data_IF_213497264241
#
_entry.id   IF_213497264241
#
_cell.length_a   1.000
_cell.length_b   1.000
_cell.length_c   1.000
_cell.angle_alpha   90.00
_cell.angle_beta   90.00
_cell.angle_gamma   90.00
#
_symmetry.space_group_name_H-M   'P 1'
#
loop_
_entity.id
_entity.type
_entity.pdbx_description
1 polymer ?
#
# COMPACT_ATOMS: atom_id res chain seq x y z
N UNK A 1 19.63 -38.72 32.59
CA UNK A 1 20.83 -38.96 32.35
C UNK A 1 21.41 -39.27 30.75
N UNK A 2 21.96 -37.82 30.44
CA UNK A 2 22.33 -37.37 28.94
C UNK A 2 23.27 -38.43 28.50
N UNK A 3 22.76 -39.24 27.30
CA UNK A 3 24.13 -39.85 26.81
C UNK A 3 24.94 -39.08 26.24
N UNK A 4 26.01 -38.77 26.93
CA UNK A 4 27.26 -37.97 26.80
C UNK A 4 27.83 -38.60 25.03
N UNK A 5 27.65 -39.91 24.83
CA UNK A 5 28.89 -40.55 23.67
C UNK A 5 27.83 -39.73 22.58
N UNK A 6 26.70 -39.68 22.57
CA UNK A 6 25.95 -38.98 21.32
C UNK A 6 26.74 -37.14 20.65
N UNK A 7 27.20 -36.55 21.73
CA UNK A 7 27.69 -35.18 21.85
C UNK A 7 29.20 -35.87 20.73
N UNK A 8 29.82 -36.22 20.78
CA UNK A 8 31.03 -37.17 20.23
C UNK A 8 32.39 -36.85 21.65
N UNK A 9 32.79 -38.30 21.75
CA UNK A 9 33.78 -38.45 22.67
C UNK A 9 35.15 -39.10 21.79
N UNK A 10 36.29 -38.91 21.82
CA UNK A 10 37.30 -39.83 21.43
C UNK A 10 38.08 -41.00 22.23
N UNK A 11 37.76 -42.05 21.85
CA UNK A 11 38.13 -43.42 22.29
C UNK A 11 40.06 -43.41 22.12
N UNK A 12 40.31 -43.74 23.48
CA UNK A 12 41.88 -43.52 23.77
C UNK A 12 42.52 -45.08 23.77
N UNK A 13 43.63 -45.38 23.30
CA UNK A 13 44.17 -46.80 24.12
C UNK A 13 45.49 -46.52 24.46
N UNK A 14 45.51 -46.97 25.18
CA UNK A 14 47.01 -46.40 25.89
C UNK A 14 47.90 -47.94 26.80
N UNK A 15 48.64 -47.93 26.29
CA UNK A 15 49.42 -49.25 27.32
C UNK A 15 50.78 -49.09 28.16
N UNK A 16 49.63 -48.31 29.58
CA UNK A 16 50.85 -48.95 30.50
C UNK A 16 50.24 -49.21 31.53
N UNK A 17 51.50 -49.27 33.00
CA UNK A 17 50.60 -49.59 34.68
C UNK A 17 49.84 -48.54 34.81
N UNK A 18 48.49 -49.28 35.37
CA UNK A 18 47.49 -48.44 35.85
C UNK A 18 47.97 -47.35 36.75
N UNK A 19 49.05 -47.61 37.86
CA UNK A 19 49.51 -46.66 38.87
C UNK A 19 49.96 -45.11 38.42
N UNK A 20 50.45 -45.74 36.87
CA UNK A 20 51.14 -44.87 36.49
C UNK A 20 50.60 -43.99 35.57
N UNK A 21 49.46 -44.86 34.86
CA UNK A 21 48.48 -43.69 34.67
C UNK A 21 47.64 -42.98 34.97
N UNK A 22 47.04 -42.96 36.35
CA UNK A 22 46.44 -42.84 37.08
C UNK A 22 46.86 -41.57 38.35
N UNK A 23 47.95 -41.73 38.49
CA UNK A 23 49.10 -40.28 38.55
C UNK A 23 49.02 -38.91 37.76
N UNK A 24 49.47 -39.53 36.42
CA UNK A 24 49.65 -38.84 35.32
C UNK A 24 47.83 -38.15 34.76
N UNK A 25 46.78 -38.67 35.07
CA UNK A 25 45.62 -38.24 35.16
C UNK A 25 45.55 -37.26 36.13
N UNK A 26 45.64 -37.72 37.10
CA UNK A 26 45.74 -36.34 38.41
C UNK A 26 46.49 -35.15 38.15
N UNK A 27 47.53 -35.92 37.53
CA UNK A 27 48.75 -34.60 37.61
C UNK A 27 48.18 -33.37 36.42
N UNK A 28 47.37 -33.85 35.72
CA UNK A 28 47.16 -33.34 34.26
C UNK A 28 45.53 -32.83 34.00
N UNK A 29 44.81 -32.96 35.60
CA UNK A 29 43.82 -32.63 35.43
C UNK A 29 42.49 -33.07 34.26
N UNK A 30 42.70 -34.26 34.09
CA UNK A 30 41.99 -34.90 32.91
C UNK A 30 40.87 -35.73 32.97
N UNK A 31 39.47 -35.83 32.23
CA UNK A 31 38.08 -35.40 32.56
C UNK A 31 38.27 -37.17 31.77
N UNK A 32 38.36 -37.81 32.35
CA UNK A 32 38.14 -38.82 31.87
C UNK A 32 37.25 -39.98 31.58
N UNK A 33 36.25 -40.56 30.83
CA UNK A 33 34.69 -41.32 30.62
C UNK A 33 35.05 -42.89 30.89
N UNK A 34 34.74 -43.33 31.28
CA UNK A 34 34.42 -44.95 30.59
C UNK A 34 35.58 -45.62 30.60
N UNK A 35 36.21 -45.86 31.87
CA UNK A 35 37.82 -46.56 31.76
C UNK A 35 37.48 -47.82 31.31
N UNK A 36 38.14 -48.71 30.81
CA UNK A 36 38.17 -50.05 30.88
C UNK A 36 39.58 -50.83 30.90
N UNK A 37 40.00 -51.65 31.88
CA UNK A 37 41.55 -51.81 32.21
C UNK A 37 41.33 -53.75 31.77
N UNK A 38 41.87 -53.46 30.23
CA UNK A 38 42.20 -54.97 29.42
C UNK A 38 43.89 -55.16 30.33
N UNK A 39 44.44 -56.41 30.08
CA UNK A 39 45.60 -56.81 30.41
C UNK A 39 46.62 -56.44 30.32
N UNK A 40 47.09 -55.43 28.96
CA UNK A 40 48.04 -55.04 28.90
C UNK A 40 47.80 -53.55 28.10
N UNK A 41 46.19 -53.33 28.53
CA UNK A 41 45.76 -51.76 27.05
C UNK A 41 44.80 -51.14 28.56
N UNK A 42 44.78 -49.75 28.66
CA UNK A 42 43.98 -48.98 29.04
C UNK A 42 43.17 -47.87 27.89
N UNK A 43 41.73 -48.32 28.18
CA UNK A 43 40.97 -47.92 27.22
C UNK A 43 40.29 -46.87 27.90
N UNK A 44 39.92 -45.96 27.42
CA UNK A 44 39.31 -44.79 28.02
C UNK A 44 38.51 -43.43 27.34
N UNK A 45 37.62 -42.73 27.48
CA UNK A 45 36.77 -41.70 26.64
C UNK A 45 37.25 -40.57 27.22
N UNK A 46 37.55 -39.79 26.18
CA UNK A 46 38.03 -38.30 26.92
C UNK A 46 36.88 -37.54 25.53
N UNK A 47 37.10 -35.97 26.27
CA UNK A 47 36.69 -35.54 25.11
C UNK A 47 37.64 -34.48 24.43
N UNK A 48 36.81 -34.43 23.26
CA UNK A 48 37.57 -33.79 22.12
C UNK A 48 38.58 -33.08 22.22
N UNK A 49 38.55 -31.81 22.98
CA UNK A 49 39.11 -30.97 22.98
C UNK A 49 40.02 -31.16 24.28
N UNK A 50 40.44 -32.03 24.69
CA UNK A 50 41.77 -32.54 25.33
C UNK A 50 42.30 -33.16 24.71
N UNK A 51 42.13 -33.20 23.47
CA UNK A 51 43.24 -34.36 22.60
C UNK A 51 44.53 -34.21 22.86
N UNK A 52 45.04 -32.88 22.59
CA UNK A 52 46.02 -31.89 22.35
C UNK A 52 46.85 -32.67 23.98
N UNK A 53 46.20 -32.23 24.87
CA UNK A 53 46.88 -32.32 26.27
C UNK A 53 46.90 -33.85 26.89
N UNK A 54 45.82 -34.71 26.05
CA UNK A 54 46.48 -36.33 26.49
C UNK A 54 47.39 -36.52 25.37
N UNK A 55 47.22 -36.30 24.08
CA UNK A 55 49.05 -36.67 23.70
C UNK A 55 49.98 -36.38 24.17
N UNK A 56 49.96 -35.00 24.61
CA UNK A 56 51.33 -34.29 25.78
C UNK A 56 51.58 -35.16 26.70
N UNK A 57 50.41 -35.75 27.67
CA UNK A 57 50.50 -36.11 29.06
C UNK A 57 50.77 -37.47 29.01
N UNK A 58 50.39 -38.55 27.93
CA UNK A 58 50.27 -39.46 27.63
C UNK A 58 50.90 -39.89 26.21
N UNK A 59 52.11 -39.80 26.46
CA UNK A 59 52.96 -39.71 25.04
C UNK A 59 52.59 -40.93 24.09
N UNK A 60 52.48 -42.03 25.06
CA UNK A 60 52.16 -43.41 24.41
C UNK A 60 50.55 -43.74 23.74
N UNK A 61 50.19 -42.40 23.90
CA UNK A 61 48.38 -42.54 23.71
C UNK A 61 48.06 -42.52 21.78
N UNK A 62 47.39 -43.52 21.69
CA UNK A 62 46.22 -43.85 20.34
C UNK A 62 45.46 -43.89 20.48
N UNK A 63 45.08 -43.02 19.61
CA UNK A 63 43.17 -42.43 18.98
C UNK A 63 42.74 -43.74 18.33
N UNK A 64 42.04 -44.40 19.02
CA UNK A 64 41.30 -44.95 18.15
C UNK A 64 40.56 -45.01 17.43
N UNK A 65 39.19 -43.86 18.09
CA UNK A 65 38.35 -43.29 17.08
C UNK A 65 37.48 -42.50 17.55
N UNK A 66 36.94 -41.60 16.86
CA UNK A 66 36.02 -40.39 17.32
C UNK A 66 34.76 -40.64 17.21
N UNK A 67 33.90 -40.64 18.04
CA UNK A 67 32.32 -41.25 18.28
C UNK A 67 31.65 -39.92 18.44
N UNK A 68 30.32 -39.74 17.91
CA UNK A 68 29.08 -38.98 18.01
C UNK A 68 29.32 -38.27 17.09
N UNK A 69 28.24 -36.90 16.72
CA UNK A 69 27.84 -35.85 15.79
C UNK A 69 29.70 -34.95 15.57
N UNK A 70 30.46 -35.32 16.44
CA UNK A 70 31.71 -34.34 16.00
C UNK A 70 32.28 -35.03 14.86
N UNK A 71 32.49 -36.65 15.53
CA UNK A 71 33.16 -37.69 14.62
C UNK A 71 32.49 -37.32 13.00
N UNK A 72 31.34 -37.10 12.85
CA UNK A 72 30.72 -37.44 11.81
C UNK A 72 30.76 -35.64 10.74
N UNK A 73 31.18 -34.55 12.08
CA UNK A 73 31.69 -33.47 11.22
C UNK A 73 32.91 -33.24 10.85
N UNK A 74 33.88 -33.53 11.56
CA UNK A 74 35.31 -34.05 11.45
C UNK A 74 35.57 -34.95 9.96
N UNK A 75 34.53 -35.89 10.06
CA UNK A 75 35.04 -37.01 8.89
C UNK A 75 34.05 -36.01 7.29
N UNK A 76 32.85 -35.02 7.62
CA UNK A 76 32.56 -34.31 6.51
C UNK A 76 33.67 -33.17 6.21
N UNK A 77 34.17 -32.76 6.87
CA UNK A 77 35.34 -31.46 6.73
C UNK A 77 36.34 -31.95 6.04
N UNK A 78 37.26 -33.12 6.12
CA UNK A 78 37.89 -34.12 5.25
C UNK A 78 37.94 -34.61 3.67
N UNK A 79 36.43 -34.40 3.74
CA UNK A 79 36.34 -34.52 1.67
C UNK A 79 36.28 -33.18 1.45
N UNK A 80 37.03 -33.22 0.28
CA UNK A 80 36.95 -31.72 -0.49
C UNK A 80 35.57 -31.64 -1.34
N UNK A 81 34.95 -32.38 -1.81
CA UNK A 81 33.40 -32.00 -2.30
C UNK A 81 32.40 -31.90 -1.43
N UNK A 82 32.59 -31.94 0.25
CA UNK A 82 31.23 -31.60 1.18
C UNK A 82 32.11 -30.16 1.43
N UNK A 83 33.45 -29.84 1.41
CA UNK A 83 33.71 -28.73 1.72
C UNK A 83 33.86 -27.23 0.52
N UNK A 84 33.53 -28.11 -0.28
CA UNK A 84 33.69 -27.21 -2.00
C UNK A 84 31.63 -26.74 -1.74
N UNK A 85 30.80 -27.55 -1.52
CA UNK A 85 29.65 -27.43 -1.57
C UNK A 85 29.16 -26.96 -0.60
N UNK A 86 29.45 -26.33 0.57
CA UNK A 86 29.51 -25.72 1.99
C UNK A 86 30.39 -24.24 1.05
N UNK A 87 30.98 -24.17 0.53
CA UNK A 87 31.88 -22.50 0.11
C UNK A 87 30.58 -22.46 -1.03
N UNK A 88 30.15 -23.03 -1.66
CA UNK A 88 29.32 -22.90 -2.81
C UNK A 88 27.69 -22.31 -2.18
N UNK A 89 27.05 -23.23 -1.07
CA UNK A 89 26.21 -22.60 -0.32
C UNK A 89 26.60 -21.32 -0.15
N UNK A 90 27.79 -20.72 0.94
CA UNK A 90 27.96 -19.79 1.16
C UNK A 90 27.94 -19.01 -0.35
N UNK A 91 28.44 -19.16 -1.26
CA UNK A 91 28.66 -17.80 -2.04
C UNK A 91 27.23 -17.74 -3.15
N UNK A 92 26.35 -18.45 -2.47
CA UNK A 92 24.83 -18.60 -3.16
C UNK A 92 24.29 -17.49 -2.29
N UNK A 93 24.19 -18.00 -0.60
CA UNK A 93 23.86 -17.21 0.45
C UNK A 93 24.51 -15.71 -0.04
N UNK A 94 25.36 -15.25 -0.19
CA UNK A 94 26.16 -14.18 0.00
C UNK A 94 25.71 -13.39 -1.24
N UNK A 95 25.22 -14.34 -2.97
CA UNK A 95 24.90 -13.15 -3.95
C UNK A 95 23.07 -13.06 -4.05
N UNK A 96 22.25 -14.05 -3.43
CA UNK A 96 21.22 -14.02 -2.75
C UNK A 96 21.15 -12.51 -1.54
N UNK A 97 22.23 -12.98 -1.00
CA UNK A 97 21.70 -11.65 0.32
C UNK A 97 21.37 -10.02 -0.59
N UNK A 98 22.20 -9.98 -1.65
CA UNK A 98 23.00 -8.73 -2.53
C UNK A 98 22.28 -8.28 -3.83
N UNK A 99 20.78 -9.26 -3.85
CA UNK A 99 20.23 -9.59 -5.19
C UNK A 99 18.63 -8.68 -4.57
N UNK A 100 18.18 -7.96 -5.49
CA UNK A 100 16.68 -7.41 -5.21
C UNK A 100 15.83 -8.37 -6.33
N UNK A 101 15.08 -9.02 -5.75
CA UNK A 101 13.77 -9.93 -6.41
C UNK A 101 13.00 -9.28 -7.03
N UNK A 102 12.20 -8.53 -6.12
CA UNK A 102 11.05 -7.57 -6.19
C UNK A 102 10.90 -6.69 -5.90
N UNK A 103 10.43 -5.55 -7.10
CA UNK A 103 10.16 -4.33 -6.09
C UNK A 103 8.52 -4.19 -6.45
N UNK A 104 8.23 -3.46 -5.44
CA UNK A 104 6.99 -3.27 -5.13
C UNK A 104 6.39 -1.72 -4.97
N UNK A 105 5.46 -1.21 -5.93
CA UNK A 105 4.98 0.28 -5.64
C UNK A 105 3.70 0.23 -5.12
N UNK A 106 3.93 0.91 -4.10
CA UNK A 106 2.54 1.42 -2.91
C UNK A 106 2.45 2.90 -3.40
N UNK A 107 0.87 2.94 -3.80
CA UNK A 107 -0.08 4.10 -3.67
C UNK A 107 -1.36 4.40 -4.39
N UNK A 108 -1.67 5.55 -4.28
CA UNK A 108 -3.28 5.68 -4.62
C UNK A 108 -3.80 5.62 -6.37
N UNK A 109 -2.72 6.22 -7.12
CA UNK A 109 -3.23 6.16 -8.53
C UNK A 109 -2.24 5.41 -9.39
N UNK A 110 -3.12 4.26 -10.21
CA UNK A 110 -2.82 2.83 -10.96
C UNK A 110 -1.74 3.44 -12.17
N UNK A 111 -2.22 5.01 -12.58
CA UNK A 111 -1.44 5.47 -13.94
C UNK A 111 -0.23 5.82 -13.12
N UNK A 112 0.24 6.82 -12.54
CA UNK A 112 1.22 6.84 -11.48
C UNK A 112 2.40 5.59 -11.16
N UNK A 113 1.42 4.61 -10.78
CA UNK A 113 2.32 3.58 -10.26
C UNK A 113 2.91 2.56 -11.72
N UNK A 114 2.58 2.71 -13.09
CA UNK A 114 2.58 1.95 -14.62
C UNK A 114 4.16 3.15 -14.96
N UNK A 115 3.74 4.62 -14.88
CA UNK A 115 4.41 5.57 -14.81
C UNK A 115 6.16 5.43 -13.94
N UNK A 116 5.83 4.81 -12.77
CA UNK A 116 7.35 4.78 -11.92
C UNK A 116 7.88 3.27 -12.46
N UNK A 117 6.91 2.36 -12.81
CA UNK A 117 7.17 0.78 -13.53
C UNK A 117 7.79 1.04 -14.83
N UNK A 118 7.70 2.10 -15.57
CA UNK A 118 8.42 2.26 -16.77
C UNK A 118 9.63 3.05 -16.90
N UNK A 119 9.30 3.89 -16.02
CA UNK A 119 10.96 5.25 -15.56
C UNK A 119 11.46 4.09 -14.85
N UNK A 120 11.90 3.06 -14.25
CA UNK A 120 12.27 2.23 -13.30
C UNK A 120 13.56 1.40 -14.59
N UNK A 121 12.29 0.78 -15.71
CA UNK A 121 12.91 -0.28 -16.53
C UNK A 121 13.72 0.87 -17.56
N UNK A 122 13.48 1.86 -17.89
CA UNK A 122 14.59 2.99 -18.72
C UNK A 122 15.59 3.19 -18.09
N UNK A 123 15.86 2.99 -16.98
CA UNK A 123 17.08 3.55 -16.07
C UNK A 123 17.76 1.77 -15.85
N UNK A 124 17.20 1.10 -16.54
CA UNK A 124 17.96 0.02 -16.08
C UNK A 124 17.75 -0.97 -14.98
N UNK A 125 16.87 -0.70 -14.18
CA UNK A 125 16.57 -0.75 -13.20
C UNK A 125 15.60 -2.57 -13.20
N UNK A 126 15.88 -3.79 -14.29
CA UNK A 126 15.23 -4.78 -14.58
C UNK A 126 15.32 -5.96 -13.31
N UNK A 127 14.54 -6.53 -12.45
CA UNK A 127 14.65 -7.30 -11.32
C UNK A 127 15.16 -8.83 -12.04
N UNK A 128 15.98 -9.21 -12.20
CA UNK A 128 16.96 -9.42 -10.80
C UNK A 128 17.74 -8.49 -10.96
N UNK A 129 17.94 -7.69 -10.14
CA UNK A 129 19.18 -7.02 -10.34
C UNK A 129 19.89 -6.85 -9.13
N UNK A 130 21.60 -5.97 -8.77
CA UNK A 130 22.20 -6.21 -7.46
C UNK A 130 22.00 -4.95 -7.17
N UNK A 131 22.01 -4.87 -5.93
CA UNK A 131 21.99 -3.58 -5.00
C UNK A 131 23.06 -2.84 -5.57
N UNK A 132 22.95 -1.62 -6.26
CA UNK A 132 23.72 -1.13 -6.67
C UNK A 132 22.75 0.90 -5.82
N UNK A 133 23.28 0.52 -5.29
CA UNK A 133 22.78 1.78 -4.09
C UNK A 133 21.62 2.76 -4.04
N UNK A 134 20.89 2.23 -3.24
CA UNK A 134 18.98 2.14 -3.33
C UNK A 134 18.92 4.09 -3.41
N UNK A 135 20.06 4.72 -2.85
CA UNK A 135 20.18 6.25 -2.64
C UNK A 135 19.98 6.61 -4.05
N UNK A 136 21.18 6.41 -4.95
CA UNK A 136 21.46 6.62 -6.24
C UNK A 136 19.94 6.26 -7.07
N UNK A 137 19.49 5.19 -7.49
CA UNK A 137 18.50 5.24 -7.44
C UNK A 137 16.93 5.82 -7.42
N UNK A 138 16.89 6.08 -5.94
CA UNK A 138 16.08 7.03 -5.58
C UNK A 138 15.88 8.71 -5.89
N UNK A 139 17.49 9.05 -6.30
CA UNK A 139 17.96 10.38 -6.62
C UNK A 139 17.43 10.70 -8.03
N UNK A 140 18.04 9.56 -8.63
CA UNK A 140 17.38 9.53 -10.01
C UNK A 140 15.85 9.12 -10.30
N UNK A 141 15.00 8.41 -9.69
CA UNK A 141 13.38 8.43 -9.90
C UNK A 141 12.95 9.61 -9.53
N UNK A 142 13.39 10.55 -8.38
CA UNK A 142 13.06 11.91 -7.64
C UNK A 142 13.00 12.42 -8.92
N UNK A 143 14.25 13.02 -9.52
CA UNK A 143 14.47 13.54 -10.59
C UNK A 143 13.97 13.59 -11.82
N UNK A 144 13.41 12.36 -12.23
CA UNK A 144 12.59 11.99 -13.44
C UNK A 144 11.03 12.22 -13.13
N UNK A 145 10.84 12.24 -12.11
CA UNK A 145 9.47 11.98 -11.57
C UNK A 145 9.02 13.34 -11.27
N UNK A 146 9.86 14.22 -11.04
CA UNK A 146 9.52 15.37 -9.97
C UNK A 146 7.85 16.47 -10.21
N UNK A 147 7.91 16.63 -11.45
CA UNK A 147 6.76 16.84 -11.99
C UNK A 147 5.54 16.30 -11.91
N UNK A 148 5.52 14.92 -11.63
CA UNK A 148 3.98 13.87 -11.60
C UNK A 148 4.19 13.41 -10.20
N UNK A 149 5.21 13.58 -9.63
CA UNK A 149 4.74 13.02 -8.04
C UNK A 149 5.92 13.91 -6.83
N UNK A 150 4.46 14.44 -5.52
CA UNK A 150 4.91 15.09 -4.90
C UNK A 150 5.96 14.84 -3.95
N UNK A 151 5.94 13.44 -3.36
CA UNK A 151 6.66 12.91 -2.47
C UNK A 151 6.73 11.09 -2.84
N UNK A 152 7.80 10.44 -2.96
CA UNK A 152 8.71 9.31 -3.26
C UNK A 152 9.88 9.11 -2.10
N UNK A 153 9.16 7.92 -1.62
CA UNK A 153 10.62 7.38 -0.87
C UNK A 153 10.73 5.66 -1.36
N UNK A 154 11.75 5.43 -1.14
CA UNK A 154 12.31 3.98 -1.31
C UNK A 154 13.30 2.92 -0.44
N UNK A 155 13.27 2.54 0.26
CA UNK A 155 13.53 1.53 1.39
C UNK A 155 13.74 -0.13 0.96
N UNK A 156 14.75 -0.92 1.41
CA UNK A 156 14.67 -2.24 1.39
C UNK A 156 14.31 -2.96 2.41
N UNK A 157 13.42 -3.80 2.23
CA UNK A 157 13.23 -4.76 3.20
C UNK A 157 13.90 -6.40 2.58
N UNK A 158 14.77 -6.72 3.13
CA UNK A 158 15.45 -8.02 2.77
C UNK A 158 15.87 -8.28 0.72
N UNK A 159 15.45 -8.83 0.27
CA UNK A 159 15.59 -9.19 -1.18
C UNK A 159 14.20 -7.87 -2.12
N UNK A 160 13.69 -7.32 -1.07
CA UNK A 160 12.12 -6.95 -1.88
C UNK A 160 13.07 -5.20 -1.86
N UNK A 161 12.06 -3.88 -2.56
CA UNK A 161 12.27 -3.09 -2.52
C UNK A 161 10.78 -2.27 -2.52
N UNK A 162 10.28 -1.70 -2.07
CA UNK A 162 9.33 -1.14 -1.37
C UNK A 162 9.44 0.75 -1.59
N UNK A 163 8.60 0.58 -2.63
CA UNK A 163 8.71 2.22 -3.26
C UNK A 163 6.99 2.37 -2.94
N UNK A 164 7.18 4.17 -2.03
CA UNK A 164 5.74 4.35 -1.69
C UNK A 164 6.06 5.72 -2.46
N UNK A 165 5.31 6.53 -3.28
CA UNK A 165 4.73 7.30 -3.57
C UNK A 165 3.27 8.23 -3.28
N UNK A 166 3.09 9.40 -3.55
CA UNK A 166 2.13 10.56 -3.44
C UNK A 166 1.97 11.27 -4.81
N UNK A 167 1.13 10.94 -5.56
CA UNK A 167 0.77 12.20 -7.00
C UNK A 167 0.74 13.14 -6.45
N UNK A 168 1.52 14.59 -7.61
CA UNK A 168 1.42 15.92 -7.23
C UNK A 168 -0.40 15.84 -7.61
N UNK A 169 -1.16 16.70 -6.88
CA UNK A 169 -2.50 16.76 -7.39
C UNK A 169 -2.25 18.87 -7.90
N UNK A 170 -2.53 18.78 -9.19
CA UNK A 170 -2.24 19.99 -10.23
C UNK A 170 -3.55 20.62 -9.60
N UNK A 171 -3.72 21.12 -8.47
CA UNK A 171 -5.17 22.26 -8.98
C UNK A 171 -4.92 22.78 -10.07
N UNK A 172 -6.57 21.95 -11.21
CA UNK A 172 -6.64 22.93 -12.37
C UNK A 172 -6.88 24.34 -12.02
N UNK A 173 -5.94 24.81 -12.09
CA UNK A 173 -6.34 26.24 -12.20
C UNK A 173 -7.49 26.71 -13.49
N UNK A 174 -8.56 27.12 -13.05
CA UNK A 174 -9.98 27.05 -13.96
C UNK A 174 -9.38 28.53 -14.37
N UNK A 175 -8.73 28.64 -15.78
CA UNK A 175 -9.08 30.12 -16.56
C UNK A 175 -10.28 30.78 -15.66
N UNK A 176 -10.25 31.69 -15.01
CA UNK A 176 -11.22 32.38 -14.49
C UNK A 176 -11.87 33.22 -15.54
N UNK A 177 -12.95 32.95 -16.45
CA UNK A 177 -13.72 33.31 -17.89
C UNK A 177 -14.18 34.49 -16.65
N UNK A 178 -13.59 35.96 -17.04
CA UNK A 178 -14.12 37.31 -17.19
C UNK A 178 -15.75 37.15 -16.86
N UNK A 179 -16.43 36.54 -17.44
CA UNK A 179 -18.01 36.23 -17.89
C UNK A 179 -18.85 36.77 -16.52
N UNK A 180 -19.75 37.43 -16.48
CA UNK A 180 -20.86 37.50 -15.64
C UNK A 180 -21.35 36.26 -15.07
N UNK A 181 -21.97 36.04 -14.20
CA UNK A 181 -23.11 34.97 -14.05
C UNK A 181 -24.36 35.28 -14.45
N UNK A 182 -24.74 34.31 -15.74
CA UNK A 182 -26.51 34.81 -15.70
C UNK A 182 -27.32 33.48 -15.18
N UNK A 183 -28.67 33.68 -15.09
CA UNK A 183 -29.72 32.52 -14.39
C UNK A 183 -29.56 31.69 -15.63
N UNK A 184 -29.58 30.70 -15.37
CA UNK A 184 -29.73 29.33 -16.63
C UNK A 184 -31.46 29.29 -17.09
N UNK A 185 -31.74 29.54 -15.35
CA UNK A 185 -33.44 29.01 -15.46
C UNK A 185 -34.25 29.87 -14.38
N UNK A 186 -35.42 29.39 -14.20
CA UNK A 186 -36.21 30.63 -13.62
C UNK A 186 -36.31 29.92 -11.71
N UNK A 187 -36.53 30.80 -11.22
CA UNK A 187 -36.34 30.50 -9.67
C UNK A 187 -36.03 31.90 -8.49
N UNK A 188 -36.20 31.25 -7.64
CA UNK A 188 -35.87 32.46 -6.72
C UNK A 188 -34.73 31.61 -6.04
N UNK A 189 -33.62 32.89 -5.40
CA UNK A 189 -32.23 32.69 -5.24
C UNK A 189 -32.27 32.60 -3.75
N UNK A 190 -31.77 31.33 -3.38
CA UNK A 190 -31.43 30.59 -2.20
C UNK A 190 -30.13 31.28 -1.37
N UNK A 191 -28.94 31.42 -1.95
CA UNK A 191 -27.73 31.45 -1.28
C UNK A 191 -26.69 31.88 -2.67
N UNK A 192 -25.77 32.97 -2.51
CA UNK A 192 -24.98 32.98 -2.97
C UNK A 192 -23.60 32.58 -2.29
N UNK A 193 -22.80 31.84 -3.63
CA UNK A 193 -21.48 31.24 -2.75
C UNK A 193 -20.65 32.15 -3.75
N UNK A 194 -20.19 33.38 -3.59
CA UNK A 194 -19.29 34.10 -4.43
C UNK A 194 -18.47 34.30 -4.05
N UNK A 195 -17.08 34.36 -4.75
CA UNK A 195 -15.70 34.24 -4.05
C UNK A 195 -15.19 35.96 -4.83
N UNK A 196 -15.48 35.88 -6.09
CA UNK A 196 -14.87 37.18 -7.11
C UNK A 196 -16.59 37.51 -7.53
N UNK A 197 -16.20 38.82 -7.74
CA UNK A 197 -17.46 39.34 -8.78
C UNK A 197 -18.64 40.42 -7.24
N UNK A 198 -19.48 41.22 -8.69
CA UNK A 198 -20.27 42.15 -7.24
C UNK A 198 -21.85 41.45 -7.69
N UNK A 199 -22.53 41.18 -6.34
CA UNK A 199 -24.13 40.68 -6.19
C UNK A 199 -24.84 41.92 -6.73
N UNK A 200 -25.48 41.60 -7.98
CA UNK A 200 -26.81 42.09 -8.45
C UNK A 200 -27.40 41.95 -8.07
N UNK A 201 -28.37 40.92 -7.26
CA UNK A 201 -29.88 40.22 -6.87
C UNK A 201 -29.62 40.03 -5.43
N UNK A 202 -30.73 40.14 -4.86
CA UNK A 202 -30.49 39.45 -3.62
C UNK A 202 -31.13 38.08 -2.60
N UNK A 203 -30.93 37.45 -2.17
CA UNK A 203 -31.09 36.14 -1.61
C UNK A 203 -32.93 36.31 -1.57
N UNK A 204 -33.92 35.29 -1.74
CA UNK A 204 -35.44 35.41 -1.87
C UNK A 204 -35.65 36.19 -2.75
N UNK A 205 -34.93 36.47 -4.15
CA UNK A 205 -35.81 37.26 -4.90
C UNK A 205 -35.69 36.27 -6.29
N UNK A 206 -36.98 36.85 -6.81
CA UNK A 206 -37.52 35.67 -8.24
C UNK A 206 -36.49 36.10 -9.33
N UNK A 207 -35.74 35.59 -10.25
CA UNK A 207 -34.77 35.64 -11.23
C UNK A 207 -35.56 34.79 -12.11
N UNK A 208 -35.39 35.73 -13.33
CA UNK A 208 -35.77 34.92 -14.76
C UNK A 208 -34.66 33.92 -15.33
N UNK A 209 -34.41 33.58 -15.98
CA UNK A 209 -33.37 32.40 -17.38
C UNK A 209 -32.75 33.90 -17.91
N UNK A 210 -31.82 34.10 -17.53
CA UNK A 210 -31.31 35.56 -18.72
C UNK A 210 -30.73 36.20 -17.86
N UNK A 211 -31.35 36.77 -16.61
CA UNK A 211 -30.87 37.84 -15.45
C UNK A 211 -29.41 37.52 -15.22
N UNK A 212 -28.55 38.84 -14.90
CA UNK A 212 -27.70 38.71 -14.46
C UNK A 212 -27.40 38.89 -12.51
N UNK A 213 -26.97 37.58 -12.15
CA UNK A 213 -26.61 37.93 -10.57
C UNK A 213 -26.00 38.12 -10.04
N UNK A 214 -24.48 38.08 -10.85
CA UNK A 214 -22.95 38.43 -10.44
C UNK A 214 -22.39 38.95 -11.60
N UNK A 215 -22.33 39.93 -11.52
CA UNK A 215 -21.79 41.73 -12.43
C UNK A 215 -19.85 41.16 -12.61
N UNK A 216 -19.02 41.47 -13.36
CA UNK A 216 -18.26 41.26 -13.58
C UNK A 216 -17.29 42.92 -13.11
N UNK A 217 -18.45 44.03 -12.99
CA UNK A 217 -18.02 45.61 -13.21
C UNK A 217 -18.33 45.65 -11.73
N UNK A 218 -16.64 45.97 -10.92
CA UNK A 218 -16.55 46.49 -9.80
C UNK A 218 -16.84 47.95 -9.89
N UNK A 219 -17.67 49.12 -8.84
CA UNK A 219 -17.18 50.05 -8.44
C UNK A 219 -16.25 50.58 -7.63
N UNK A 220 -15.23 51.30 -8.00
CA UNK A 220 -14.44 51.82 -7.16
C UNK A 220 -14.77 53.08 -5.95
N UNK A 221 -14.77 53.48 -5.42
CA UNK A 221 -15.05 54.38 -4.06
C UNK A 221 -14.51 56.15 -4.87
N UNK A 222 -14.57 55.76 -5.88
CA UNK A 222 -14.45 57.18 -7.01
C UNK A 222 -15.29 57.58 -7.81
N UNK A 223 -15.87 55.87 -8.15
CA UNK A 223 -16.85 55.56 -9.16
C UNK A 223 -16.48 55.31 -10.71
N UNK A 224 -15.56 54.76 -10.88
CA UNK A 224 -14.54 54.00 -11.60
C UNK A 224 -14.94 52.79 -11.75
N UNK A 225 -15.38 52.77 -12.90
CA UNK A 225 -15.57 50.69 -13.26
C UNK A 225 -14.31 49.42 -13.43
N UNK A 226 -14.09 49.20 -12.16
CA UNK A 226 -13.01 48.29 -12.61
C UNK A 226 -13.56 46.56 -12.83
N UNK A 227 -13.23 46.21 -14.22
CA UNK A 227 -13.45 44.91 -14.26
C UNK A 227 -12.77 43.70 -13.58
N UNK A 228 -13.49 42.74 -12.95
CA UNK A 228 -13.14 42.15 -11.99
C UNK A 228 -13.45 40.71 -12.34
N UNK A 229 -12.34 39.68 -12.43
CA UNK A 229 -13.03 37.83 -12.57
C UNK A 229 -14.05 37.49 -11.89
N UNK A 230 -15.05 37.42 -12.00
CA UNK A 230 -16.37 36.60 -11.27
C UNK A 230 -16.01 34.78 -11.13
N UNK A 231 -15.73 34.96 -9.84
CA UNK A 231 -15.86 33.43 -9.68
C UNK A 231 -16.91 33.11 -8.39
N UNK A 232 -17.95 32.47 -8.51
CA UNK A 232 -19.16 31.93 -7.54
C UNK A 232 -20.07 31.02 -8.09
N UNK A 233 -20.81 30.27 -7.56
CA UNK A 233 -22.55 29.85 -7.65
C UNK A 233 -23.33 30.49 -6.94
N UNK A 234 -24.36 30.61 -7.60
CA UNK A 234 -25.64 31.00 -7.22
C UNK A 234 -26.70 29.46 -7.22
N UNK A 235 -27.40 29.53 -5.81
CA UNK A 235 -28.44 28.28 -5.77
C UNK A 235 -29.43 28.61 -5.61
N UNK A 236 -30.74 28.45 -6.29
CA UNK A 236 -31.79 28.71 -6.57
C UNK A 236 -33.07 27.82 -6.31
N UNK A 237 -34.24 27.77 -5.51
CA UNK A 237 -35.02 26.65 -5.40
C UNK A 237 -35.97 26.93 -6.70
N UNK A 238 -36.01 26.29 -7.81
CA UNK A 238 -36.25 25.85 -9.34
C UNK A 238 -37.52 24.77 -8.94
N UNK A 239 -38.49 24.71 -9.88
CA UNK A 239 -39.71 24.30 -9.99
C UNK A 239 -39.81 23.32 -11.23
N UNK A 240 -40.21 22.10 -11.36
CA UNK A 240 -40.05 20.91 -12.23
C UNK A 240 -41.41 20.22 -12.17
N UNK A 241 -41.78 19.85 -12.99
CA UNK A 241 -42.97 19.05 -13.13
C UNK A 241 -42.63 17.82 -13.56
N UNK A 242 -42.97 16.62 -13.04
CA UNK A 242 -42.25 15.17 -13.69
C UNK A 242 -43.81 14.15 -13.58
N UNK A 243 -44.12 14.34 -15.24
CA UNK A 243 -45.17 13.12 -15.53
C UNK A 243 -44.54 12.18 -15.79
N UNK A 244 -45.19 10.85 -15.09
CA UNK A 244 -44.73 9.73 -15.27
C UNK A 244 -45.62 8.71 -15.43
N UNK A 245 -45.33 7.42 -16.79
CA UNK A 245 -46.58 6.22 -16.58
C UNK A 245 -46.37 4.83 -16.74
N UNK A 246 -46.71 4.39 -16.39
CA UNK A 246 -46.84 2.85 -16.51
C UNK A 246 -48.12 1.63 -16.81
N UNK A 247 -47.81 0.83 -17.31
CA UNK A 247 -49.51 -0.23 -18.34
C UNK A 247 -49.76 -0.64 -16.36
N UNK A 248 -50.82 -1.01 -16.26
CA UNK A 248 -51.28 -1.65 -14.97
C UNK A 248 -51.55 -2.68 -15.36
N UNK A 249 -50.95 -3.29 -14.33
CA UNK A 249 -50.23 -4.74 -14.16
C UNK A 249 -50.95 -5.40 -12.77
N UNK A 250 -51.06 -6.82 -12.41
CA UNK A 250 -50.85 -7.32 -11.16
C UNK A 250 -50.80 -7.01 -10.09
N UNK A 251 -49.49 -6.41 -9.71
CA UNK A 251 -49.33 -5.87 -8.72
C UNK A 251 -49.62 -4.98 -7.86
N UNK A 252 -49.46 -5.06 -6.66
CA UNK A 252 -50.55 -3.92 -5.38
C UNK A 252 -50.42 -2.94 -6.22
N UNK A 253 -51.21 -1.55 -5.52
CA UNK A 253 -51.35 0.00 -5.79
C UNK A 253 -50.52 0.72 -5.09
N UNK A 254 -49.76 -0.08 -3.79
CA UNK A 254 -48.85 0.71 -3.06
C UNK A 254 -47.67 0.77 -4.26
N UNK A 255 -46.86 -0.71 -4.94
CA UNK A 255 -45.87 -0.82 -5.63
C UNK A 255 -45.91 -0.57 -6.50
N UNK A 256 -46.93 0.30 -7.63
CA UNK A 256 -47.03 0.87 -8.68
C UNK A 256 -46.75 2.22 -8.03
N UNK A 257 -47.64 2.90 -7.17
CA UNK A 257 -47.22 4.14 -6.37
C UNK A 257 -45.76 4.50 -6.86
N UNK A 258 -44.88 3.49 -5.88
CA UNK A 258 -43.44 3.47 -5.28
C UNK A 258 -42.68 3.33 -6.53
N UNK A 259 -43.12 2.37 -7.72
CA UNK A 259 -42.24 2.35 -8.92
C UNK A 259 -42.40 3.93 -9.43
N UNK A 260 -43.46 4.60 -9.95
CA UNK A 260 -43.46 5.69 -10.32
C UNK A 260 -43.12 7.29 -9.47
N UNK A 261 -43.23 6.80 -8.26
CA UNK A 261 -42.49 7.63 -7.55
C UNK A 261 -41.01 7.76 -7.37
N UNK A 262 -40.27 6.52 -7.94
CA UNK A 262 -39.01 5.89 -8.14
C UNK A 262 -38.25 6.61 -9.40
N UNK A 263 -39.37 6.40 -10.12
CA UNK A 263 -39.31 7.02 -11.41
C UNK A 263 -38.98 8.44 -11.90
N UNK A 264 -39.63 9.16 -10.81
CA UNK A 264 -40.60 10.62 -11.29
C UNK A 264 -39.06 10.93 -10.44
N UNK A 265 -38.60 10.47 -8.99
CA UNK A 265 -37.77 10.90 -8.86
C UNK A 265 -36.25 10.74 -9.43
N UNK A 266 -35.62 9.68 -10.01
CA UNK A 266 -35.10 9.33 -11.01
C UNK A 266 -34.86 10.69 -12.54
N UNK A 267 -36.01 11.27 -12.75
CA UNK A 267 -36.06 11.76 -14.00
C UNK A 267 -36.14 13.33 -13.23
N UNK A 268 -36.11 13.70 -12.28
CA UNK A 268 -36.11 14.88 -11.55
C UNK A 268 -34.42 14.96 -11.12
N UNK A 269 -33.42 13.94 -10.54
CA UNK A 269 -32.55 14.13 -10.27
C UNK A 269 -31.11 14.10 -11.66
N UNK A 270 -31.77 13.68 -12.44
CA UNK A 270 -31.21 13.15 -14.00
C UNK A 270 -30.16 14.50 -14.07
N UNK A 271 -30.20 15.27 -13.40
CA UNK A 271 -29.65 16.58 -14.16
C UNK A 271 -28.74 17.03 -12.71
N UNK A 272 -28.66 16.26 -12.11
CA UNK A 272 -27.92 16.90 -10.67
C UNK A 272 -26.38 17.31 -10.58
N UNK A 273 -26.19 18.19 -9.86
CA UNK A 273 -24.35 18.19 -10.26
C UNK A 273 -24.28 18.28 -8.71
N UNK A 274 -23.05 18.15 -8.17
CA UNK A 274 -22.56 17.78 -6.87
C UNK A 274 -22.72 19.50 -5.80
N UNK A 275 -24.10 18.55 -4.75
CA UNK A 275 -24.81 19.98 -4.15
C UNK A 275 -26.28 20.21 -4.21
N UNK A 276 -26.66 19.61 -5.71
CA UNK A 276 -27.84 19.88 -6.35
C UNK A 276 -29.09 18.67 -5.24
N UNK A 277 -29.91 19.40 -4.62
CA UNK A 277 -31.02 18.24 -4.08
C UNK A 277 -32.42 18.36 -3.95
N UNK A 278 -33.31 17.43 -3.90
CA UNK A 278 -35.07 17.49 -3.85
C UNK A 278 -35.17 18.62 -2.57
N UNK A 279 -35.42 19.88 -2.51
CA UNK A 279 -36.05 20.18 -1.28
C UNK A 279 -37.79 19.66 -1.09
N UNK A 280 -38.28 19.64 -1.73
CA UNK A 280 -39.58 19.29 -1.85
C UNK A 280 -40.01 18.38 -2.70
N UNK A 281 -40.98 17.40 -2.30
CA UNK A 281 -41.47 16.61 -3.32
C UNK A 281 -43.30 16.64 -2.93
N UNK A 282 -43.94 16.97 -4.02
CA UNK A 282 -45.28 17.08 -4.01
C UNK A 282 -46.30 16.38 -4.98
N UNK A 283 -47.01 15.46 -4.40
CA UNK A 283 -47.20 14.65 -5.63
C UNK A 283 -48.73 14.79 -5.97
N UNK A 284 -49.25 15.87 -7.16
CA UNK A 284 -50.23 16.48 -7.53
C UNK A 284 -51.00 15.58 -8.04
N UNK A 285 -51.11 14.43 -8.69
CA UNK A 285 -52.08 14.02 -9.27
C UNK A 285 -51.70 12.05 -9.40
N UNK A 286 -52.39 11.00 -8.89
CA UNK A 286 -52.49 9.51 -9.24
C UNK A 286 -53.58 8.97 -9.36
N UNK A 287 -53.39 8.44 -10.61
CA UNK A 287 -55.13 8.20 -11.27
C UNK A 287 -54.60 7.17 -12.34
N UNK A 288 -55.94 6.03 -12.64
CA UNK A 288 -56.09 5.21 -13.75
C UNK A 288 -56.72 5.31 -14.47
N UNK A 289 -56.12 5.65 -15.90
CA UNK A 289 -57.38 5.69 -16.97
C UNK A 289 -56.76 5.28 -18.25
N UNK A 290 -57.61 4.50 -18.77
CA UNK A 290 -57.63 3.32 -20.25
C UNK A 290 -56.75 2.07 -20.03
N UNK A 291 -56.23 1.61 -18.76
CA UNK A 291 -55.61 1.11 -17.60
C UNK A 291 -54.02 1.04 -17.81
N UNK A 292 -53.50 2.30 -17.81
CA UNK A 292 -52.22 3.32 -17.32
C UNK A 292 -52.40 3.74 -16.54
N UNK A 293 -51.59 3.76 -15.57
CA UNK A 293 -51.29 4.55 -14.34
C UNK A 293 -50.41 5.50 -14.85
N UNK A 294 -50.73 6.68 -14.35
CA UNK A 294 -50.22 7.68 -14.35
C UNK A 294 -49.55 8.53 -12.70
N UNK A 295 -49.06 9.25 -12.86
CA UNK A 295 -48.66 9.82 -11.69
C UNK A 295 -48.18 11.26 -12.34
N UNK A 296 -48.70 12.49 -11.47
CA UNK A 296 -47.65 13.68 -11.90
C UNK A 296 -47.25 14.78 -10.76
N UNK A 297 -45.94 14.62 -10.39
CA UNK A 297 -45.24 14.99 -8.89
C UNK A 297 -44.84 16.17 -9.59
N UNK A 298 -44.91 17.36 -8.82
CA UNK A 298 -44.40 18.63 -8.67
C UNK A 298 -43.14 18.98 -7.67
N UNK A 299 -41.89 19.40 -8.33
CA UNK A 299 -40.66 18.83 -7.42
C UNK A 299 -40.42 20.99 -7.10
N UNK A 300 -40.14 20.81 -5.91
CA UNK A 300 -38.88 21.94 -5.57
C UNK A 300 -37.03 21.57 -5.35
N UNK A 301 -36.38 21.60 -6.29
CA UNK A 301 -35.41 21.37 -6.74
C UNK A 301 -34.29 22.77 -6.01
N UNK A 302 -33.37 22.08 -4.96
CA UNK A 302 -32.55 23.69 -5.18
C UNK A 302 -31.38 22.96 -5.85
N UNK A 303 -30.99 23.58 -6.84
CA UNK A 303 -29.70 24.06 -7.41
C UNK A 303 -29.00 24.63 -7.94
N UNK A 304 -27.61 25.14 -8.71
CA UNK A 304 -26.84 25.93 -9.15
C UNK A 304 -27.44 26.22 -10.26
N UNK A 305 -27.83 27.73 -10.28
CA UNK A 305 -28.61 28.03 -11.86
C UNK A 305 -27.26 28.52 -12.50
N UNK A 306 -25.92 28.70 -12.06
CA UNK A 306 -25.14 29.94 -13.08
C UNK A 306 -24.21 28.98 -13.56
N UNK A 307 -23.56 27.76 -13.28
CA UNK A 307 -22.73 26.93 -14.49
C UNK A 307 -23.26 26.60 -15.47
N UNK A 308 -23.32 27.63 -16.73
CA UNK A 308 -23.68 27.10 -18.62
C UNK A 308 -23.49 25.21 -18.07
N UNK A 309 -24.39 24.73 -19.46
CA UNK A 309 -24.54 23.40 -19.81
C UNK A 309 -23.87 23.18 -21.22
#
# INVERSE_FOLDING_TARGET
MFNRRAMGLDAWRVDMPVETFLRIVKVFDLELYDISFQKTAICFYAHVWQRRNIVHALKEAELVATTGAIAYLLRSLRKPYRLLALLISMLLWYVCSQTVLTIDIRGESEKHRQLIASTLQELGYRTPFYDKDLAEMKAKLKKRLENDIAWLEAYQEGSRYVITYTPKEFAKLQVLKQDALIAQEDGVIAQFEVSHGSKCRRVNEFVHKGDILVDNVLLDSKGQEAKTDVEGRVYAYVWKDVRVTMPSNRLPKSFQFFDLLMEARRIASLDFRIGDKISKENILQFSTDMGKIEMVVHYTLYKDITTPR
#
